data_IF_769679083422
#
_entry.id   IF_769679083422
#
_cell.length_a   1.000
_cell.length_b   1.000
_cell.length_c   1.000
_cell.angle_alpha   90.00
_cell.angle_beta   90.00
_cell.angle_gamma   90.00
#
_symmetry.space_group_name_H-M   'P 1'
#
loop_
_entity.id
_entity.type
_entity.pdbx_description
1 polymer ?
#
# COMPACT_ATOMS: atom_id res chain seq x y z
N UNK A 1 -3.09 -31.91 7.60
CA UNK A 1 -1.77 -32.29 6.96
C UNK A 1 -1.80 -33.81 7.86
N UNK A 2 -2.14 -33.67 9.26
CA UNK A 2 -2.21 -35.08 10.08
C UNK A 2 -2.73 -36.11 9.41
N UNK A 3 -4.39 -36.02 9.41
CA UNK A 3 -4.90 -36.78 9.11
C UNK A 3 -4.87 -37.33 7.63
N UNK A 4 -3.99 -36.99 6.52
CA UNK A 4 -3.71 -37.04 5.44
C UNK A 4 -2.08 -38.02 5.49
N UNK A 5 -1.19 -37.69 6.42
CA UNK A 5 -0.14 -38.51 6.34
C UNK A 5 0.39 -38.57 8.07
N UNK A 6 -0.12 -39.61 8.08
CA UNK A 6 -0.51 -40.06 9.88
C UNK A 6 0.92 -40.52 10.26
N UNK A 7 2.20 -41.10 9.30
CA UNK A 7 2.81 -41.89 9.89
C UNK A 7 4.52 -40.19 9.79
N UNK A 8 4.02 -38.65 9.52
CA UNK A 8 4.50 -37.81 9.83
C UNK A 8 4.55 -37.58 11.40
N UNK A 9 5.78 -37.21 12.14
CA UNK A 9 5.77 -36.91 13.34
C UNK A 9 5.08 -35.54 13.57
N UNK A 10 4.26 -35.04 14.31
CA UNK A 10 3.73 -33.61 14.12
C UNK A 10 4.20 -32.95 14.21
N UNK A 11 5.72 -32.40 15.27
CA UNK A 11 6.52 -31.70 15.19
C UNK A 11 7.05 -31.57 13.81
N UNK A 12 7.50 -32.17 13.11
CA UNK A 12 7.80 -32.19 12.03
C UNK A 12 6.70 -31.12 11.10
N UNK A 13 5.65 -31.28 11.11
CA UNK A 13 4.52 -30.82 10.51
C UNK A 13 4.52 -29.08 10.95
N UNK A 14 4.79 -29.29 12.26
CA UNK A 14 5.04 -27.66 12.75
C UNK A 14 5.94 -26.99 12.63
N UNK A 15 6.93 -27.77 12.39
CA UNK A 15 8.48 -27.29 12.08
C UNK A 15 8.38 -26.88 10.18
N UNK A 16 7.73 -27.43 9.61
CA UNK A 16 7.42 -27.72 7.79
C UNK A 16 6.16 -25.89 7.76
N UNK A 17 5.17 -25.86 8.49
CA UNK A 17 4.55 -24.77 8.96
C UNK A 17 5.35 -23.23 9.15
N UNK A 18 6.07 -23.36 10.10
CA UNK A 18 6.85 -22.59 10.75
C UNK A 18 7.69 -21.71 9.79
N UNK A 19 8.31 -22.62 8.94
CA UNK A 19 9.36 -22.57 7.76
C UNK A 19 8.56 -21.67 6.83
N UNK A 20 7.28 -22.17 6.38
CA UNK A 20 6.91 -21.66 5.31
C UNK A 20 6.06 -20.33 5.19
N UNK A 21 6.00 -19.86 7.07
CA UNK A 21 5.63 -19.13 7.53
C UNK A 21 6.46 -18.13 7.09
N UNK A 22 7.71 -18.05 7.87
CA UNK A 22 8.71 -17.41 7.85
C UNK A 22 9.92 -16.82 6.79
N UNK A 23 9.36 -18.00 5.47
CA UNK A 23 9.55 -17.69 4.46
C UNK A 23 8.93 -16.69 3.61
N UNK A 24 7.21 -16.29 4.44
CA UNK A 24 5.96 -15.86 3.98
C UNK A 24 5.41 -16.26 2.35
N UNK A 25 5.86 -17.64 2.10
CA UNK A 25 4.92 -18.81 1.62
C UNK A 25 3.23 -19.08 2.19
N UNK A 26 3.12 -18.66 3.18
CA UNK A 26 2.47 -18.44 4.01
C UNK A 26 1.96 -17.24 4.90
N UNK A 27 0.79 -16.90 4.63
CA UNK A 27 0.35 -15.29 5.43
C UNK A 27 -0.66 -15.70 6.09
N UNK A 28 -1.14 -14.61 7.25
CA UNK A 28 -1.54 -15.08 8.31
C UNK A 28 -3.08 -14.10 8.07
N UNK A 29 -4.09 -14.58 8.16
CA UNK A 29 -5.42 -13.47 8.11
C UNK A 29 -5.23 -12.21 9.48
N UNK A 30 -4.31 -12.41 10.06
CA UNK A 30 -4.20 -11.36 10.67
C UNK A 30 -3.29 -9.75 9.76
N UNK A 31 -3.48 -10.34 8.61
CA UNK A 31 -2.92 -8.75 7.76
C UNK A 31 -4.01 -8.74 7.12
N UNK A 32 -4.64 -7.33 7.89
CA UNK A 32 -5.74 -6.57 7.00
C UNK A 32 -5.27 -6.34 5.66
N UNK A 33 -6.34 -6.81 4.30
CA UNK A 33 -6.80 -6.50 3.41
C UNK A 33 -6.42 -4.75 3.11
N UNK A 34 -5.62 -4.50 2.21
CA UNK A 34 -5.33 -3.28 2.16
C UNK A 34 -6.92 -1.85 1.32
N UNK A 35 -7.67 -3.18 0.62
CA UNK A 35 -9.30 -2.72 0.90
C UNK A 35 -10.19 -2.47 2.26
N UNK A 36 -9.56 -2.68 3.33
CA UNK A 36 -10.57 -3.10 4.49
C UNK A 36 -10.66 -1.45 5.01
N UNK A 37 -11.91 -1.29 5.13
CA UNK A 37 -12.31 0.48 5.87
C UNK A 37 -11.40 0.63 7.15
N UNK A 38 -11.47 -0.54 8.35
CA UNK A 38 -11.09 0.07 9.60
C UNK A 38 -10.26 -1.19 9.77
N UNK A 39 -8.83 -1.51 9.73
CA UNK A 39 -7.84 -2.60 9.42
C UNK A 39 -7.70 -2.72 11.12
N UNK A 40 -7.70 -1.52 12.08
CA UNK A 40 -7.67 -2.19 13.57
C UNK A 40 -8.87 -3.34 14.28
N UNK A 41 -10.63 -2.75 13.27
CA UNK A 41 -11.72 -3.61 13.46
C UNK A 41 -11.54 -4.81 13.14
N UNK A 42 -11.00 -5.14 11.57
CA UNK A 42 -10.45 -6.33 11.48
C UNK A 42 -9.68 -6.95 12.21
N UNK A 43 -8.61 -6.53 12.52
CA UNK A 43 -7.78 -7.37 13.71
C UNK A 43 -8.35 -7.60 14.87
N UNK A 44 -9.25 -6.42 15.48
CA UNK A 44 -9.75 -6.90 16.98
C UNK A 44 -11.17 -8.57 16.69
N UNK A 45 -11.49 -8.47 15.19
CA UNK A 45 -12.36 -9.57 15.06
C UNK A 45 -11.74 -10.82 14.37
N UNK A 46 -10.61 -10.87 14.37
CA UNK A 46 -9.47 -11.96 13.62
C UNK A 46 -8.81 -13.08 15.09
N UNK A 47 -8.95 -12.02 15.71
CA UNK A 47 -8.17 -12.21 17.16
C UNK A 47 -8.59 -12.91 18.49
N UNK A 48 -8.84 -14.07 18.52
CA UNK A 48 -9.76 -15.18 19.21
C UNK A 48 -9.92 -14.36 20.81
N UNK A 49 -11.33 -14.76 21.37
CA UNK A 49 -10.80 -14.15 22.87
C UNK A 49 -10.03 -15.22 23.84
N UNK A 50 -9.65 -16.54 23.02
CA UNK A 50 -9.02 -17.62 23.89
C UNK A 50 -7.50 -17.70 23.92
N UNK A 51 -6.84 -16.72 22.58
CA UNK A 51 -5.57 -16.37 22.02
C UNK A 51 -4.76 -16.07 23.32
N UNK A 52 -3.52 -16.68 23.68
CA UNK A 52 -2.59 -15.84 23.75
C UNK A 52 -2.26 -14.41 24.00
N UNK A 53 -2.38 -13.63 23.01
CA UNK A 53 -3.21 -12.48 22.50
C UNK A 53 -4.17 -11.48 23.13
N UNK A 54 -4.51 -12.18 24.22
CA UNK A 54 -5.56 -11.59 25.03
C UNK A 54 -5.48 -10.03 25.51
N UNK A 55 -4.28 -9.44 25.71
CA UNK A 55 -3.59 -8.25 26.22
C UNK A 55 -3.61 -7.26 25.11
N UNK A 56 -3.06 -7.78 23.80
CA UNK A 56 -3.21 -7.04 23.13
C UNK A 56 -4.70 -7.04 22.39
N UNK A 57 -5.37 -7.73 22.24
CA UNK A 57 -6.85 -7.64 22.48
C UNK A 57 -7.70 -6.75 22.50
N UNK A 58 -7.56 -6.96 24.68
CA UNK A 58 -8.35 -5.86 25.07
C UNK A 58 -7.53 -4.05 25.15
N UNK A 59 -6.20 -4.40 24.66
CA UNK A 59 -5.65 -2.70 24.23
C UNK A 59 -5.63 -2.22 23.10
N UNK A 60 -6.46 -3.21 22.10
CA UNK A 60 -7.11 -2.98 21.04
C UNK A 60 -8.55 -2.37 21.11
N UNK A 61 -9.24 -3.11 21.67
CA UNK A 61 -10.54 -2.97 22.08
C UNK A 61 -10.38 -1.59 23.01
N UNK A 62 -9.68 -1.25 23.98
CA UNK A 62 -9.65 0.13 24.31
C UNK A 62 -9.20 1.19 23.38
N UNK A 63 -7.91 1.09 22.40
CA UNK A 63 -8.02 2.57 21.68
C UNK A 63 -9.42 2.32 20.91
N UNK A 64 -9.89 1.51 20.07
CA UNK A 64 -10.87 1.58 18.95
C UNK A 64 -12.45 2.59 19.93
N UNK A 65 -12.52 2.08 21.43
CA UNK A 65 -13.57 2.76 21.85
C UNK A 65 -13.16 4.38 22.25
N UNK A 66 -12.16 4.50 22.24
CA UNK A 66 -11.34 5.82 22.84
C UNK A 66 -11.06 6.49 21.19
N UNK A 67 -11.37 5.90 20.52
CA UNK A 67 -11.37 6.62 18.49
C UNK A 67 -12.96 7.07 18.29
N UNK A 68 -14.09 5.78 18.77
CA UNK A 68 -15.33 6.44 18.82
C UNK A 68 -15.36 8.00 19.96
N UNK A 69 -14.99 7.93 20.89
CA UNK A 69 -15.38 9.23 21.69
C UNK A 69 -14.40 10.40 20.97
N UNK A 70 -13.07 9.90 20.42
CA UNK A 70 -12.24 11.32 19.72
C UNK A 70 -13.13 11.85 18.92
N UNK A 71 -14.29 10.77 17.67
CA UNK A 71 -14.56 11.22 16.65
C UNK A 71 -16.17 12.12 17.04
N UNK A 72 -16.49 11.95 18.53
CA UNK A 72 -17.71 12.84 18.66
C UNK A 72 -17.10 13.64 19.65
N UNK A 73 -16.00 14.02 20.00
CA UNK A 73 -15.62 14.98 20.72
C UNK A 73 -15.63 16.28 20.43
N UNK A 74 -15.35 17.60 21.09
CA UNK A 74 -15.10 18.66 20.90
C UNK A 74 -13.63 18.80 20.79
N UNK A 75 -13.34 19.91 19.80
CA UNK A 75 -11.97 20.25 19.22
C UNK A 75 -10.78 20.26 20.16
N UNK A 76 -10.88 20.70 21.53
CA UNK A 76 -10.29 21.40 22.93
C UNK A 76 -10.03 19.46 23.72
N UNK A 77 -11.48 19.09 23.60
CA UNK A 77 -11.50 17.48 24.28
C UNK A 77 -10.53 16.61 22.82
N UNK A 78 -10.44 16.50 22.09
CA UNK A 78 -9.73 15.80 21.10
C UNK A 78 -8.21 15.53 21.60
N UNK A 79 -7.40 16.54 21.67
CA UNK A 79 -6.22 16.35 22.15
C UNK A 79 -6.01 15.48 23.36
N UNK A 80 -6.68 15.66 24.31
CA UNK A 80 -6.64 14.81 25.40
C UNK A 80 -6.88 13.33 25.05
N UNK A 81 -8.07 13.23 24.39
CA UNK A 81 -8.11 11.43 24.32
C UNK A 81 -6.55 11.07 23.18
N UNK A 82 -6.51 11.53 22.55
CA UNK A 82 -5.40 11.37 21.84
C UNK A 82 -4.14 11.21 22.22
N UNK A 83 -3.50 11.78 23.67
CA UNK A 83 -2.79 12.11 24.16
C UNK A 83 -2.91 10.00 24.99
N UNK A 84 -3.95 10.12 25.72
CA UNK A 84 -4.39 8.86 25.87
C UNK A 84 -4.41 7.74 25.30
N UNK A 85 -4.76 7.46 23.97
CA UNK A 85 -4.93 6.97 23.10
C UNK A 85 -2.97 6.07 22.99
N UNK A 86 -2.59 7.38 22.69
CA UNK A 86 -0.61 7.31 22.64
C UNK A 86 -0.04 6.03 24.17
N UNK A 87 -0.69 6.55 25.04
CA UNK A 87 -0.58 6.43 26.33
C UNK A 87 -0.64 4.62 26.29
N UNK A 88 -2.67 4.13 26.11
CA UNK A 88 -2.47 2.94 26.13
C UNK A 88 -1.89 2.20 25.23
N UNK A 89 -1.70 2.66 23.79
CA UNK A 89 -0.80 1.83 22.78
C UNK A 89 0.86 1.38 22.98
N UNK A 90 1.37 2.30 23.97
CA UNK A 90 2.57 2.14 24.68
C UNK A 90 2.75 1.41 25.59
N UNK A 91 1.42 0.33 26.36
CA UNK A 91 1.58 -0.40 26.77
C UNK A 91 1.78 -1.69 26.79
N UNK A 92 2.26 -2.09 25.46
CA UNK A 92 1.68 -3.41 24.74
C UNK A 92 3.59 -3.36 24.43
N UNK A 93 4.47 -2.69 24.86
CA UNK A 93 5.74 -3.17 24.75
C UNK A 93 6.03 -3.57 23.53
N UNK A 94 5.11 -3.14 22.41
CA UNK A 94 5.39 -3.71 20.82
C UNK A 94 6.44 -2.53 20.40
N UNK A 95 7.70 -3.04 19.05
CA UNK A 95 7.91 -1.73 18.87
C UNK A 95 7.24 -1.62 17.54
N UNK A 96 6.92 -0.26 17.93
CA UNK A 96 6.57 0.92 16.78
C UNK A 96 7.15 0.67 15.37
N UNK A 97 6.90 0.51 14.50
CA UNK A 97 7.69 0.71 13.22
C UNK A 97 7.66 1.91 12.30
N UNK A 98 6.33 2.90 13.05
CA UNK A 98 6.70 4.67 13.09
C UNK A 98 6.25 5.01 13.90
N UNK A 99 7.01 6.35 14.31
CA UNK A 99 6.53 7.42 15.35
C UNK A 99 5.13 7.69 15.35
N UNK A 100 4.24 7.22 14.93
CA UNK A 100 2.89 8.16 14.65
C UNK A 100 1.68 6.31 14.45
N UNK A 101 1.24 6.37 15.83
CA UNK A 101 0.51 5.11 15.54
C UNK A 101 -0.75 5.54 15.77
N UNK A 102 -1.54 6.58 14.92
CA UNK A 102 -2.50 7.13 14.61
C UNK A 102 -2.58 8.02 13.21
N UNK A 103 -3.63 7.94 12.47
CA UNK A 103 -4.07 8.58 11.18
C UNK A 103 -5.50 9.15 11.37
N UNK A 104 -5.44 10.17 11.06
CA UNK A 104 -6.78 11.11 11.03
C UNK A 104 -7.32 11.37 9.80
N UNK A 105 -8.25 11.31 9.17
CA UNK A 105 -9.17 11.87 8.20
C UNK A 105 -9.99 12.84 8.67
N UNK A 106 -10.19 13.76 8.59
CA UNK A 106 -10.96 15.35 8.55
C UNK A 106 -11.83 15.70 7.48
N UNK A 107 -13.13 15.52 7.63
CA UNK A 107 -13.99 16.48 6.71
C UNK A 107 -14.86 17.51 7.57
N UNK A 108 -14.79 18.49 6.07
CA UNK A 108 -15.65 19.78 6.79
C UNK A 108 -17.43 19.85 6.55
N UNK A 109 -17.70 20.01 7.24
CA UNK A 109 -19.63 19.72 7.18
C UNK A 109 -19.93 21.24 6.91
N UNK A 110 -19.70 21.07 5.13
CA UNK A 110 -20.05 22.40 4.27
C UNK A 110 -21.90 22.21 4.01
N UNK A 111 -22.35 23.33 4.46
CA UNK A 111 -23.56 23.84 4.75
C UNK A 111 -24.52 24.22 3.55
N UNK A 112 -23.71 24.32 2.45
CA UNK A 112 -23.88 24.40 1.28
C UNK A 112 -22.53 24.26 0.34
N UNK A 113 -22.39 23.66 -0.85
CA UNK A 113 -21.19 23.89 -1.23
C UNK A 113 -22.07 23.65 -2.94
N UNK A 114 -22.41 25.25 -3.74
CA UNK A 114 -22.63 25.15 -4.85
C UNK A 114 -22.13 25.76 -5.19
N UNK A 115 -21.21 25.37 -6.56
CA UNK A 115 -20.40 26.26 -7.12
C UNK A 115 -21.26 26.48 -8.42
N UNK A 116 -21.08 27.71 -9.12
CA UNK A 116 -21.46 28.12 -10.27
C UNK A 116 -21.01 27.29 -11.58
N UNK A 117 -21.80 27.46 -12.21
CA UNK A 117 -21.59 26.47 -13.49
C UNK A 117 -20.08 26.74 -14.03
N UNK A 118 -19.94 28.49 -14.49
CA UNK A 118 -18.70 29.00 -14.91
C UNK A 118 -17.62 28.45 -14.38
N UNK A 119 -17.58 28.13 -12.71
CA UNK A 119 -16.26 27.50 -12.49
C UNK A 119 -16.04 26.30 -13.05
N UNK A 120 -17.17 25.18 -13.15
CA UNK A 120 -17.01 24.06 -13.86
C UNK A 120 -16.45 24.32 -15.19
N UNK A 121 -16.81 24.89 -16.24
CA UNK A 121 -16.73 25.53 -17.37
C UNK A 121 -15.04 25.54 -17.50
N UNK A 122 -14.61 26.57 -16.90
CA UNK A 122 -13.09 27.05 -16.84
C UNK A 122 -12.43 25.57 -16.40
N UNK A 123 -13.11 24.86 -14.94
CA UNK A 123 -12.23 23.68 -14.80
C UNK A 123 -11.60 22.61 -15.73
N UNK A 124 -13.12 22.56 -16.74
CA UNK A 124 -13.68 21.98 -17.75
C UNK A 124 -11.95 22.46 -19.12
N UNK A 125 -12.06 23.34 -19.06
CA UNK A 125 -11.16 24.40 -20.51
C UNK A 125 -9.65 23.88 -19.70
N UNK A 126 -9.29 24.05 -18.76
CA UNK A 126 -8.23 23.67 -17.89
C UNK A 126 -7.97 22.37 -18.44
N UNK A 127 -8.66 21.40 -18.06
CA UNK A 127 -8.08 20.05 -18.37
C UNK A 127 -8.15 19.92 -19.67
N UNK A 128 -8.92 20.54 -20.32
CA UNK A 128 -8.59 20.39 -21.86
C UNK A 128 -7.20 20.71 -22.73
N UNK A 129 -6.86 21.85 -22.22
CA UNK A 129 -5.70 22.36 -22.14
C UNK A 129 -4.62 21.52 -21.91
N UNK A 130 -4.29 21.04 -20.17
CA UNK A 130 -3.49 20.08 -19.71
C UNK A 130 -3.44 18.42 -20.95
N UNK A 131 -4.29 18.09 -21.35
CA UNK A 131 -4.74 17.34 -22.03
C UNK A 131 -3.90 17.38 -23.37
N UNK A 132 -4.10 18.64 -23.84
CA UNK A 132 -3.53 18.93 -25.40
C UNK A 132 -2.08 19.16 -25.06
N UNK A 133 -1.87 19.75 -24.04
CA UNK A 133 -0.35 19.68 -23.72
C UNK A 133 0.22 18.31 -24.04
N UNK A 134 -0.26 17.30 -22.90
CA UNK A 134 0.77 16.39 -22.41
C UNK A 134 0.80 15.58 -23.36
N UNK A 135 2.31 15.88 -24.08
CA UNK A 135 2.67 14.92 -25.49
C UNK A 135 3.54 13.67 -25.40
N UNK A 136 2.73 13.08 -24.51
CA UNK A 136 2.90 11.33 -24.15
C UNK A 136 1.74 10.86 -23.61
N UNK A 137 1.04 10.18 -24.66
CA UNK A 137 0.46 9.00 -24.51
C UNK A 137 1.00 7.64 -24.17
N UNK A 138 0.65 7.39 -22.79
CA UNK A 138 1.27 6.61 -22.09
C UNK A 138 2.72 6.99 -21.11
N UNK A 139 3.38 5.49 -21.18
CA UNK A 139 4.65 5.68 -20.06
C UNK A 139 5.59 5.40 -21.27
N UNK A 140 6.93 6.16 -21.38
CA UNK A 140 8.33 5.55 -22.57
C UNK A 140 8.26 4.24 -22.14
N UNK A 141 8.81 3.79 -20.84
CA UNK A 141 9.42 2.82 -20.89
C UNK A 141 8.76 1.55 -21.01
N UNK A 142 7.20 1.84 -20.78
CA UNK A 142 6.21 0.83 -21.44
C UNK A 142 5.97 0.67 -22.76
N UNK A 143 6.55 1.57 -23.73
CA UNK A 143 6.23 1.67 -25.02
C UNK A 143 7.50 0.95 -25.70
N UNK A 144 8.70 1.05 -24.89
CA UNK A 144 10.08 0.11 -25.49
C UNK A 144 9.30 -1.30 -24.65
N UNK A 145 9.30 -1.51 -24.00
CA UNK A 145 8.80 -2.71 -23.27
C UNK A 145 7.69 -3.16 -24.09
N UNK A 146 6.44 -2.50 -24.55
CA UNK A 146 5.63 -3.19 -26.10
C UNK A 146 6.48 -3.70 -26.91
N UNK A 147 7.22 -2.74 -27.53
CA UNK A 147 8.03 -3.45 -28.58
C UNK A 147 8.99 -4.15 -28.51
N UNK A 148 9.28 -4.26 -27.93
CA UNK A 148 10.35 -5.79 -27.22
C UNK A 148 9.80 -7.26 -27.41
N UNK A 149 7.69 -6.50 -26.33
CA UNK A 149 7.63 -7.62 -25.89
C UNK A 149 6.96 -8.38 -27.43
N UNK A 150 6.71 -7.57 -28.55
CA UNK A 150 6.27 -7.64 -29.67
C UNK A 150 7.36 -8.49 -31.11
N UNK A 151 8.66 -7.90 -30.57
CA UNK A 151 9.66 -8.52 -31.03
C UNK A 151 9.88 -9.80 -30.71
N UNK A 152 9.63 -10.38 -29.60
CA UNK A 152 10.20 -11.77 -28.68
C UNK A 152 8.78 -12.53 -29.34
N UNK A 153 7.47 -12.03 -28.84
CA UNK A 153 6.61 -13.14 -29.08
C UNK A 153 5.74 -12.83 -30.15
N UNK A 154 5.50 -11.60 -30.97
CA UNK A 154 4.46 -10.96 -31.66
C UNK A 154 3.42 -10.57 -31.58
N UNK A 155 2.61 -10.18 -32.01
CA UNK A 155 1.34 -9.43 -32.08
C UNK A 155 -0.13 -10.22 -31.46
N UNK A 156 0.48 -11.37 -31.56
CA UNK A 156 -0.95 -12.39 -31.36
C UNK A 156 -0.41 -13.53 -29.88
N UNK A 157 0.44 -12.67 -29.63
CA UNK A 157 1.05 -13.92 -28.40
C UNK A 157 0.10 -13.38 -27.02
N UNK A 158 0.14 -14.24 -26.24
CA UNK A 158 -0.30 -14.18 -24.61
C UNK A 158 0.29 -15.23 -24.61
N UNK A 159 1.31 -14.21 -23.34
CA UNK A 159 2.00 -14.42 -21.97
C UNK A 159 1.61 -14.76 -20.91
N UNK A 160 1.85 -15.67 -20.15
CA UNK A 160 1.79 -15.84 -18.66
C UNK A 160 2.68 -14.43 -17.91
N UNK A 161 1.86 -13.54 -16.92
CA UNK A 161 2.75 -12.15 -16.57
C UNK A 161 3.99 -12.83 -15.92
N UNK A 162 3.75 -13.57 -14.79
CA UNK A 162 5.24 -13.91 -14.44
C UNK A 162 6.30 -14.53 -15.11
N UNK A 163 5.82 -15.37 -16.24
CA UNK A 163 6.58 -16.03 -17.45
C UNK A 163 7.75 -14.84 -17.31
N UNK A 164 6.60 -13.60 -18.54
CA UNK A 164 7.18 -12.76 -19.14
C UNK A 164 7.82 -11.76 -18.73
N UNK A 165 7.77 -11.32 -16.58
CA UNK A 165 8.42 -10.63 -15.87
C UNK A 165 9.42 -11.22 -15.64
N UNK A 166 9.81 -12.86 -14.96
CA UNK A 166 11.11 -13.30 -15.24
C UNK A 166 11.87 -13.23 -16.35
N UNK A 167 13.23 -12.67 -15.34
CA UNK A 167 14.47 -12.22 -16.74
C UNK A 167 15.23 -13.14 -17.48
N UNK A 168 15.04 -14.52 -16.53
CA UNK A 168 15.59 -15.80 -17.55
C UNK A 168 14.60 -16.59 -18.48
N UNK A 169 13.64 -16.27 -18.37
CA UNK A 169 12.36 -16.90 -18.93
C UNK A 169 11.96 -16.12 -20.21
N UNK A 170 11.79 -14.67 -19.57
CA UNK A 170 10.74 -13.05 -20.23
C UNK A 170 12.05 -12.37 -21.13
N UNK A 171 11.07 -11.39 -20.66
CA UNK A 171 11.99 -9.83 -21.27
C UNK A 171 12.40 -9.26 -19.65
N UNK A 172 12.03 -10.13 -18.40
CA UNK A 172 12.39 -9.29 -17.21
C UNK A 172 11.73 -7.66 -16.71
N UNK A 173 11.60 -7.15 -16.03
CA UNK A 173 10.72 -5.90 -15.37
C UNK A 173 11.31 -4.43 -16.09
N UNK A 174 10.32 -4.43 -16.45
CA UNK A 174 10.53 -2.78 -17.10
C UNK A 174 11.00 -1.76 -16.72
N UNK A 175 11.43 -0.95 -17.80
CA UNK A 175 12.76 0.00 -17.06
C UNK A 175 11.97 0.80 -16.66
N UNK A 176 12.52 1.40 -15.22
CA UNK A 176 12.16 2.03 -14.22
C UNK A 176 11.76 1.24 -12.77
N UNK A 177 11.03 0.15 -13.20
CA UNK A 177 11.03 -0.66 -12.41
C UNK A 177 11.71 -0.75 -11.30
N UNK A 178 11.36 -0.96 -9.59
CA UNK A 178 12.45 -1.44 -8.85
C UNK A 178 12.49 -2.51 -7.91
N UNK A 179 11.28 -3.19 -8.10
CA UNK A 179 10.89 -3.92 -7.39
C UNK A 179 10.72 -5.40 -8.33
N UNK A 180 11.22 -6.68 -8.48
CA UNK A 180 12.77 -6.22 -8.46
C UNK A 180 13.42 -5.32 -9.71
N UNK A 181 14.29 -4.99 -9.57
CA UNK A 181 15.04 -3.92 -10.72
C UNK A 181 15.34 -4.69 -11.75
N UNK A 182 15.41 -4.59 -13.08
CA UNK A 182 15.19 -5.36 -14.37
C UNK A 182 16.77 -5.46 -14.20
N UNK A 183 17.33 -6.52 -14.19
CA UNK A 183 18.30 -7.62 -14.41
C UNK A 183 17.92 -8.02 -15.78
N UNK A 184 17.35 -7.58 -16.74
CA UNK A 184 17.47 -8.50 -18.29
C UNK A 184 18.63 -7.88 -18.93
N UNK A 185 19.05 -8.79 -19.23
CA UNK A 185 20.59 -8.90 -20.75
C UNK A 185 19.83 -8.13 -21.77
N UNK A 186 18.18 -7.95 -22.20
CA UNK A 186 17.56 -7.24 -22.82
C UNK A 186 17.55 -6.11 -22.31
N UNK A 187 18.96 -5.28 -22.90
CA UNK A 187 18.99 -3.93 -22.98
C UNK A 187 18.10 -3.52 -23.94
N UNK A 188 17.09 -2.65 -23.61
CA UNK A 188 16.09 -1.93 -24.85
C UNK A 188 16.75 -1.03 -25.20
N UNK A 189 17.44 -0.70 -26.57
CA UNK A 189 17.94 0.50 -27.26
C UNK A 189 17.62 1.50 -26.97
N UNK A 190 18.17 2.16 -25.68
CA UNK A 190 18.54 3.48 -25.12
C UNK A 190 17.81 4.56 -24.80
N UNK A 191 17.30 4.58 -23.48
CA UNK A 191 17.00 5.83 -23.24
C UNK A 191 17.77 5.84 -21.90
N UNK A 192 18.89 6.65 -21.51
CA UNK A 192 19.30 7.73 -20.63
C UNK A 192 18.34 8.44 -20.18
N UNK A 193 17.63 7.60 -19.49
CA UNK A 193 16.65 8.18 -18.29
C UNK A 193 16.96 8.15 -17.06
N UNK A 194 18.22 9.01 -16.69
CA UNK A 194 18.36 9.18 -15.54
C UNK A 194 17.11 9.93 -14.70
N UNK A 195 16.98 9.52 -13.50
CA UNK A 195 15.84 9.98 -13.03
C UNK A 195 15.96 11.48 -12.85
N UNK A 196 14.86 12.70 -13.00
CA UNK A 196 15.00 13.80 -12.79
C UNK A 196 15.85 13.95 -11.51
N UNK A 197 17.11 15.31 -11.35
CA UNK A 197 17.35 15.34 -10.56
C UNK A 197 16.21 15.92 -9.68
N UNK A 198 16.29 15.24 -8.31
CA UNK A 198 15.09 15.60 -7.13
C UNK A 198 14.95 16.87 -7.35
N UNK A 199 14.37 17.59 -7.67
CA UNK A 199 13.31 18.54 -7.87
C UNK A 199 13.57 19.41 -6.08
N UNK A 200 15.11 20.01 -6.10
CA UNK A 200 15.42 20.73 -4.75
C UNK A 200 14.57 22.12 -4.78
N UNK A 201 13.84 22.19 -5.86
CA UNK A 201 13.63 23.63 -6.35
C UNK A 201 12.08 24.00 -5.82
N UNK A 202 11.31 22.77 -5.45
CA UNK A 202 9.66 23.10 -4.49
C UNK A 202 9.67 23.36 -3.19
N UNK A 203 11.10 23.08 -2.74
CA UNK A 203 10.71 23.20 -1.14
C UNK A 203 10.71 25.04 -1.03
N UNK A 204 11.40 25.41 -2.14
CA UNK A 204 10.91 26.96 -1.31
C UNK A 204 9.58 27.51 -1.32
N UNK A 205 8.34 27.13 -1.89
CA UNK A 205 7.56 27.56 -2.29
C UNK A 205 6.06 27.51 -1.40
N UNK A 206 6.71 26.47 -0.32
CA UNK A 206 5.43 26.05 0.54
C UNK A 206 6.14 26.50 2.11
N UNK A 207 7.18 27.22 2.25
CA UNK A 207 7.62 28.21 3.73
C UNK A 207 7.23 29.55 3.51
N UNK A 208 6.28 30.02 2.20
CA UNK A 208 6.06 31.18 2.75
C UNK A 208 3.90 31.11 2.20
N UNK A 209 3.67 30.55 3.40
CA UNK A 209 2.62 31.71 3.97
C UNK A 209 1.79 30.92 5.18
#
# INVERSE_FOLDING_TARGET
>A
MQQHYPQVPEAQIQYLLQTLWENHFLLSDLRPPLTEVSPAHYLLEHIPDTSELGPVRETLKQVLLKIEHFDQAEATRSIAILEEIQHIQKTLDIPLHSNTGIQTDTALKLTSAILPRSIGEIASQAVQILLRQSRVYGMPHLHEYRMAFLEKYGPHAEVQLLELLDPGKGLGAPSGYQYPPNSSPFQLPGTLLQPPPETKHLSHWFMKH
#
